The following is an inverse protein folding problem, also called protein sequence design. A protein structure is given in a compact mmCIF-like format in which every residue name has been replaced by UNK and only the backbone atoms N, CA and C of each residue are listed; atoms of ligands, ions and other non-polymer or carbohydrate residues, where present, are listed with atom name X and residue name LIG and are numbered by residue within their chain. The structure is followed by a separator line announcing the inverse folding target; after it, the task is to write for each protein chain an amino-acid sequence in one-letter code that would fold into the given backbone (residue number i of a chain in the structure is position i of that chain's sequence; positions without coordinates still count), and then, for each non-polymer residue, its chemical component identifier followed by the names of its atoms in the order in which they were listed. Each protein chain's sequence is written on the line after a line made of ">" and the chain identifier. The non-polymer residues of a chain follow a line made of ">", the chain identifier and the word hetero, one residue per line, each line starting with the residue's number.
data_IF_156330332822
#
_entry.id   IF_156330332822
#
_cell.length_a   1.000
_cell.length_b   1.000
_cell.length_c   1.000
_cell.angle_alpha   90.00
_cell.angle_beta   90.00
_cell.angle_gamma   90.00
#
_symmetry.space_group_name_H-M   'P 1'
#
loop_
_entity.id
_entity.type
_entity.pdbx_description
1 polymer ?
#
# COMPACT_ATOMS: atom_id res chain seq x y z
N UNK A 1 31.20 -53.84 28.99
CA UNK A 1 30.52 -52.72 27.83
C UNK A 1 30.10 -53.31 26.64
N UNK A 2 28.59 -52.65 26.88
CA UNK A 2 27.71 -52.08 26.83
C UNK A 2 26.70 -53.31 26.71
N UNK A 3 25.72 -53.45 27.50
CA UNK A 3 24.58 -54.09 27.31
C UNK A 3 23.25 -53.55 27.08
N UNK A 4 22.55 -54.05 25.77
CA UNK A 4 21.23 -53.38 25.76
C UNK A 4 20.33 -54.37 26.08
N UNK A 5 19.60 -53.73 27.25
CA UNK A 5 18.50 -54.38 27.95
C UNK A 5 16.98 -54.11 27.10
N UNK A 6 16.31 -54.89 26.56
CA UNK A 6 14.83 -55.29 25.89
C UNK A 6 14.09 -54.52 27.21
N UNK A 7 13.37 -53.83 27.27
CA UNK A 7 12.57 -52.62 28.44
C UNK A 7 11.26 -53.33 27.47
N UNK A 8 10.12 -53.94 28.13
CA UNK A 8 8.69 -54.07 27.82
C UNK A 8 8.06 -53.01 28.89
N UNK A 9 7.29 -52.44 27.74
CA UNK A 9 6.43 -51.41 27.93
C UNK A 9 5.05 -52.08 28.53
N UNK A 10 4.28 -51.40 29.63
CA UNK A 10 3.04 -51.88 30.47
C UNK A 10 1.63 -51.13 29.04
N UNK A 11 1.11 -52.32 29.11
CA UNK A 11 -0.45 -52.23 28.76
C UNK A 11 -0.96 -50.74 29.90
N UNK A 12 -1.47 -50.16 28.86
CA UNK A 12 -2.72 -49.47 30.40
C UNK A 12 -3.48 -49.27 29.20
N UNK A 13 -4.64 -49.82 29.03
CA UNK A 13 -5.58 -49.90 28.72
C UNK A 13 -6.62 -48.82 29.72
N UNK A 14 -6.89 -47.67 29.41
CA UNK A 14 -8.17 -46.42 29.34
C UNK A 14 -8.88 -45.95 28.57
N UNK A 15 -10.11 -46.31 28.36
CA UNK A 15 -10.90 -46.08 27.28
C UNK A 15 -11.34 -44.54 28.22
N UNK A 16 -11.21 -43.61 27.74
CA UNK A 16 -12.55 -42.25 27.86
C UNK A 16 -13.23 -41.69 26.74
N UNK A 17 -14.02 -41.58 27.04
CA UNK A 17 -15.33 -41.07 26.09
C UNK A 17 -15.34 -40.10 25.28
N UNK A 18 -15.62 -40.14 24.36
CA UNK A 18 -15.41 -39.21 23.32
C UNK A 18 -17.09 -38.05 23.55
N UNK A 19 -16.63 -36.49 23.99
CA UNK A 19 -17.64 -35.68 23.84
C UNK A 19 -18.70 -35.45 22.86
N UNK A 20 -19.92 -35.67 22.37
CA UNK A 20 -21.00 -35.16 21.07
C UNK A 20 -20.53 -33.74 20.34
N UNK A 21 -20.82 -34.08 19.40
CA UNK A 21 -20.46 -33.03 18.58
C UNK A 21 -21.99 -32.00 18.76
N UNK A 22 -22.02 -31.21 19.37
CA UNK A 22 -23.05 -29.77 19.57
C UNK A 22 -23.34 -28.86 18.88
N UNK A 23 -23.74 -28.43 17.62
CA UNK A 23 -23.77 -27.65 16.99
C UNK A 23 -24.57 -26.34 17.29
N UNK A 24 -23.86 -25.53 17.81
CA UNK A 24 -24.64 -24.44 18.06
C UNK A 24 -24.73 -23.10 17.06
N UNK A 25 -24.91 -22.43 15.63
CA UNK A 25 -25.38 -21.84 15.33
C UNK A 25 -26.15 -20.66 16.67
N UNK A 26 -25.45 -19.38 16.76
CA UNK A 26 -26.11 -18.25 17.07
C UNK A 26 -25.40 -17.33 16.75
N UNK A 27 -26.32 -16.45 16.45
CA UNK A 27 -26.14 -14.64 15.24
C UNK A 27 -25.36 -13.79 16.62
N UNK A 28 -24.46 -13.06 15.99
CA UNK A 28 -23.87 -12.25 16.63
C UNK A 28 -24.71 -10.80 17.20
N UNK A 29 -25.37 -10.20 17.93
CA UNK A 29 -26.10 -9.63 18.40
C UNK A 29 -25.31 -8.30 19.33
N UNK A 30 -25.16 -7.54 19.02
CA UNK A 30 -24.83 -6.31 19.51
C UNK A 30 -25.46 -5.08 20.57
N UNK A 31 -25.06 -5.62 21.76
CA UNK A 31 -25.47 -5.13 23.16
C UNK A 31 -24.47 -3.63 23.46
N UNK A 32 -25.03 -2.52 23.21
CA UNK A 32 -24.15 -1.18 23.84
C UNK A 32 -24.24 -1.61 25.18
N UNK A 33 -23.06 -1.26 26.00
CA UNK A 33 -22.72 -0.81 27.55
C UNK A 33 -22.67 0.12 27.99
N UNK A 34 -22.93 1.17 28.57
CA UNK A 34 -22.96 2.90 28.60
C UNK A 34 -21.97 3.30 29.96
N UNK A 35 -21.12 3.89 29.74
CA UNK A 35 -20.89 4.57 30.98
C UNK A 35 -19.38 4.57 32.18
N UNK A 36 -18.60 5.14 32.58
CA UNK A 36 -17.78 5.75 33.26
C UNK A 36 -18.16 7.20 33.85
N UNK A 37 -18.78 7.92 34.41
CA UNK A 37 -18.64 9.36 35.25
C UNK A 37 -17.20 9.51 35.80
N UNK A 38 -16.70 10.37 35.63
CA UNK A 38 -15.92 11.08 37.03
C UNK A 38 -15.79 12.55 36.73
N UNK A 39 -16.19 13.15 37.87
CA UNK A 39 -16.17 14.93 38.55
C UNK A 39 -14.72 14.84 39.10
N UNK A 40 -14.04 16.08 39.05
CA UNK A 40 -14.52 17.21 38.91
C UNK A 40 -12.99 18.11 39.50
N UNK A 41 -12.42 19.02 39.24
CA UNK A 41 -11.25 20.24 39.47
C UNK A 41 -10.71 21.42 38.92
N UNK A 42 -11.66 22.56 39.26
CA UNK A 42 -11.03 24.15 39.11
C UNK A 42 -9.58 23.81 39.42
N UNK A 43 -9.37 25.65 39.54
CA UNK A 43 -9.10 26.16 38.14
C UNK A 43 -7.54 27.04 38.85
N UNK A 44 -6.98 27.34 37.35
CA UNK A 44 -6.04 28.27 37.65
C UNK A 44 -6.38 29.45 36.11
N UNK A 45 -6.75 30.62 36.98
CA UNK A 45 -6.55 32.19 36.34
C UNK A 45 -4.79 32.29 35.79
N UNK A 46 -4.44 32.59 34.21
CA UNK A 46 -3.65 33.22 33.75
C UNK A 46 -4.09 34.58 32.72
N UNK A 47 -3.19 35.53 33.21
CA UNK A 47 -3.64 36.88 32.31
C UNK A 47 -3.34 36.95 30.69
N UNK A 48 -3.70 37.59 29.92
CA UNK A 48 -3.77 38.14 28.59
C UNK A 48 -2.95 39.46 28.92
N UNK A 49 -1.63 39.39 28.55
CA UNK A 49 -0.83 40.34 28.16
C UNK A 49 -1.19 40.67 26.29
N UNK A 50 -2.18 41.70 26.25
CA UNK A 50 -2.26 42.25 24.78
C UNK A 50 -0.78 43.09 24.27
N UNK A 51 -0.13 42.78 23.30
CA UNK A 51 1.05 43.01 22.88
C UNK A 51 0.39 44.13 21.78
N UNK A 52 0.43 45.05 21.20
CA UNK A 52 0.20 46.10 20.47
C UNK A 52 1.09 45.42 18.83
N UNK A 53 0.73 45.10 18.30
CA UNK A 53 1.66 45.05 16.69
C UNK A 53 1.41 46.31 16.14
N UNK A 54 2.49 47.10 15.76
CA UNK A 54 2.50 48.28 15.07
C UNK A 54 2.90 47.78 13.86
N UNK A 55 2.97 49.12 12.82
CA UNK A 55 3.25 48.82 11.71
C UNK A 55 4.40 48.56 11.11
N UNK A 56 4.96 47.98 10.14
CA UNK A 56 6.09 48.01 9.54
C UNK A 56 5.46 48.36 7.95
N UNK A 57 6.63 49.49 7.38
CA UNK A 57 6.07 49.78 6.22
C UNK A 57 6.63 49.03 4.76
N UNK A 58 5.87 48.94 3.39
CA UNK A 58 6.03 48.49 2.18
C UNK A 58 7.44 49.14 1.97
N UNK A 59 8.57 48.24 1.43
CA UNK A 59 9.20 48.24 0.64
C UNK A 59 8.95 47.46 -0.78
N UNK A 60 8.78 49.06 -1.68
CA UNK A 60 8.89 48.74 -3.25
C UNK A 60 10.18 48.51 -3.60
N UNK A 61 10.64 46.90 -4.09
CA UNK A 61 11.78 47.00 -5.02
C UNK A 61 11.69 46.82 -6.55
N UNK A 62 11.97 47.99 -7.05
CA UNK A 62 11.97 48.00 -8.84
C UNK A 62 12.81 47.06 -9.05
N UNK A 63 12.17 46.41 -9.84
CA UNK A 63 12.99 45.45 -11.05
C UNK A 63 13.49 46.25 -12.36
N UNK A 64 14.19 46.88 -12.50
CA UNK A 64 15.14 47.04 -13.57
C UNK A 64 15.60 45.46 -14.53
N UNK A 65 15.11 45.47 -15.71
CA UNK A 65 15.86 44.48 -16.43
C UNK A 65 17.12 44.65 -17.29
N UNK A 66 17.46 43.97 -16.97
CA UNK A 66 19.18 43.59 -17.52
C UNK A 66 19.42 43.18 -18.77
N UNK A 67 19.55 43.91 -19.75
CA UNK A 67 19.69 43.48 -21.20
C UNK A 67 21.38 42.46 -21.61
N UNK A 68 21.09 40.83 -21.82
CA UNK A 68 22.17 40.40 -22.53
C UNK A 68 22.11 40.32 -23.63
N UNK A 69 23.05 41.06 -24.52
CA UNK A 69 23.86 41.29 -25.76
C UNK A 69 24.88 40.32 -25.80
N UNK A 70 25.18 39.50 -26.74
CA UNK A 70 25.94 38.77 -27.10
C UNK A 70 27.53 39.16 -27.57
N UNK A 71 28.88 38.83 -26.96
CA UNK A 71 29.91 38.85 -27.52
C UNK A 71 30.64 38.28 -28.25
N UNK A 72 31.19 38.04 -29.39
CA UNK A 72 31.84 37.48 -30.17
C UNK A 72 33.08 37.49 -30.00
N UNK A 73 33.49 35.60 -30.68
CA UNK A 73 34.64 35.20 -30.89
C UNK A 73 36.00 36.05 -30.79
N UNK A 74 37.14 35.57 -30.17
CA UNK A 74 38.25 35.35 -31.20
C UNK A 74 39.07 33.74 -31.04
N UNK A 75 39.02 33.51 -32.46
CA UNK A 75 40.11 32.53 -32.46
C UNK A 75 41.62 32.48 -32.61
N UNK A 76 42.23 31.50 -31.61
CA UNK A 76 43.00 30.81 -33.04
C UNK A 76 44.11 29.78 -32.21
N UNK A 77 44.04 28.29 -33.18
CA UNK A 77 45.16 27.32 -33.28
C UNK A 77 45.91 26.96 -32.07
N UNK A 78 46.63 25.97 -31.87
CA UNK A 78 46.98 24.60 -33.03
C UNK A 78 46.90 23.17 -32.34
N UNK A 79 47.49 22.27 -33.26
CA UNK A 79 48.00 21.21 -32.88
C UNK A 79 47.78 19.47 -32.67
N UNK A 80 47.87 19.13 -34.09
CA UNK A 80 48.02 17.69 -34.09
C UNK A 80 46.57 16.80 -33.94
N UNK A 81 46.54 16.76 -35.40
CA UNK A 81 45.77 15.00 -35.85
C UNK A 81 46.55 14.25 -35.47
N UNK A 82 45.53 12.82 -35.59
CA UNK A 82 46.07 11.48 -35.86
C UNK A 82 45.20 11.17 -36.73
N UNK A 83 45.40 10.56 -37.77
CA UNK A 83 44.27 10.00 -38.89
C UNK A 83 45.48 8.49 -38.89
N UNK A 84 44.32 7.52 -38.26
CA UNK A 84 44.70 6.01 -38.97
C UNK A 84 43.19 5.53 -39.33
N UNK A 85 42.70 5.19 -40.68
CA UNK A 85 42.72 3.95 -41.56
C UNK A 85 41.45 3.00 -40.90
N UNK A 86 40.61 2.73 -41.76
CA UNK A 86 39.36 1.86 -42.07
C UNK A 86 39.87 0.76 -41.52
N UNK A 87 39.26 -0.57 -41.26
CA UNK A 87 38.83 -1.57 -42.23
C UNK A 87 37.82 -2.14 -41.27
N UNK A 88 36.66 -2.87 -42.06
CA UNK A 88 35.51 -3.33 -41.64
C UNK A 88 35.85 -5.31 -41.56
N UNK A 89 35.61 -6.21 -40.73
CA UNK A 89 35.61 -7.63 -40.50
C UNK A 89 34.13 -8.28 -40.76
N UNK A 90 33.89 -7.71 -41.67
CA UNK A 90 32.42 -8.68 -41.69
C UNK A 90 33.01 -9.95 -41.33
N UNK A 91 32.38 -10.83 -40.70
CA UNK A 91 32.51 -12.75 -40.33
C UNK A 91 31.35 -12.98 -40.87
N UNK A 92 31.06 -13.18 -42.80
CA UNK A 92 30.11 -14.01 -42.87
C UNK A 92 30.29 -15.46 -42.68
N UNK A 93 29.59 -16.04 -41.94
CA UNK A 93 29.56 -17.60 -41.48
C UNK A 93 29.18 -18.18 -42.44
N UNK A 94 29.72 -19.31 -42.71
CA UNK A 94 29.41 -20.74 -44.27
C UNK A 94 27.75 -20.86 -43.60
N UNK A 95 26.65 -20.95 -45.06
CA UNK A 95 26.03 -21.25 -44.84
C UNK A 95 26.19 -23.00 -44.92
N UNK A 96 25.87 -23.64 -43.64
CA UNK A 96 26.52 -25.08 -43.85
C UNK A 96 25.75 -26.08 -44.71
N UNK A 97 26.18 -27.35 -45.58
CA UNK A 97 25.73 -27.51 -46.65
C UNK A 97 24.28 -28.61 -45.80
N UNK A 98 23.52 -28.28 -46.98
CA UNK A 98 22.17 -29.49 -46.88
C UNK A 98 22.73 -31.41 -46.45
N UNK A 99 22.71 -31.88 -44.87
CA UNK A 99 23.20 -32.72 -45.05
C UNK A 99 21.74 -33.55 -45.13
N UNK A 100 22.14 -34.58 -46.16
CA UNK A 100 21.21 -35.73 -46.67
C UNK A 100 20.82 -36.64 -46.10
N UNK A 101 19.14 -36.88 -45.97
CA UNK A 101 18.37 -37.44 -45.09
C UNK A 101 18.82 -39.16 -45.37
N UNK A 102 19.56 -39.57 -43.97
CA UNK A 102 19.87 -40.74 -43.74
C UNK A 102 18.55 -41.05 -43.14
N UNK A 103 18.04 -42.47 -43.17
CA UNK A 103 16.78 -42.81 -42.82
C UNK A 103 16.85 -43.22 -41.29
N UNK A 104 16.66 -42.38 -40.57
CA UNK A 104 16.52 -42.98 -39.06
C UNK A 104 15.47 -44.30 -38.79
N UNK A 105 16.16 -45.41 -38.07
CA UNK A 105 15.16 -46.36 -38.42
C UNK A 105 14.89 -46.51 -37.02
N UNK A 106 13.49 -45.48 -36.31
CA UNK A 106 13.16 -45.24 -34.79
C UNK A 106 12.40 -47.32 -34.47
N UNK A 107 13.67 -47.66 -33.76
CA UNK A 107 12.74 -48.69 -33.14
C UNK A 107 12.10 -48.20 -32.00
N UNK A 108 10.67 -48.60 -31.92
CA UNK A 108 9.98 -48.31 -30.84
C UNK A 108 9.59 -48.85 -29.70
N UNK A 109 10.46 -48.86 -28.39
CA UNK A 109 10.61 -49.54 -27.61
C UNK A 109 8.88 -49.46 -27.39
N UNK A 110 8.26 -50.84 -27.33
CA UNK A 110 7.05 -50.97 -27.16
C UNK A 110 7.04 -51.52 -25.41
N UNK A 111 7.79 -50.44 -24.68
CA UNK A 111 8.02 -51.08 -22.88
C UNK A 111 6.53 -50.81 -22.42
N UNK A 112 5.80 -51.37 -21.87
CA UNK A 112 4.92 -51.03 -21.74
C UNK A 112 4.43 -49.83 -20.17
N UNK A 113 3.91 -48.91 -20.25
CA UNK A 113 4.12 -47.82 -19.46
C UNK A 113 3.61 -48.40 -18.01
N UNK A 114 4.99 -48.51 -17.59
CA UNK A 114 4.68 -48.44 -15.95
C UNK A 114 3.96 -47.13 -15.02
N UNK A 115 3.67 -47.50 -13.79
CA UNK A 115 3.23 -46.36 -13.00
C UNK A 115 4.24 -45.51 -13.51
N UNK A 116 3.66 -44.23 -13.98
CA UNK A 116 4.29 -42.20 -13.93
C UNK A 116 4.41 -42.67 -12.82
N UNK A 117 5.64 -43.08 -11.71
CA UNK A 117 6.08 -41.88 -10.73
C UNK A 117 6.30 -40.82 -11.37
N UNK A 118 5.44 -40.00 -10.97
CA UNK A 118 5.51 -38.68 -10.74
C UNK A 118 5.97 -38.00 -10.01
N UNK A 119 7.48 -37.55 -10.09
CA UNK A 119 8.21 -36.68 -9.28
C UNK A 119 7.45 -35.63 -8.67
N UNK A 120 7.04 -35.39 -7.32
CA UNK A 120 6.67 -34.36 -7.12
C UNK A 120 7.57 -33.09 -6.91
N UNK A 121 6.79 -32.13 -7.54
CA UNK A 121 6.93 -30.81 -7.76
C UNK A 121 6.17 -29.75 -6.93
N UNK A 122 6.97 -29.63 -5.83
CA UNK A 122 6.42 -28.37 -4.87
C UNK A 122 5.66 -26.88 -5.30
N UNK A 123 6.67 -26.75 -6.61
CA UNK A 123 6.40 -25.65 -7.55
C UNK A 123 5.39 -25.40 -8.27
N UNK A 124 4.82 -26.80 -8.72
CA UNK A 124 4.01 -26.93 -9.84
C UNK A 124 2.76 -26.19 -9.66
N UNK A 125 2.53 -24.97 -10.41
CA UNK A 125 1.31 -24.21 -10.66
C UNK A 125 1.57 -22.87 -9.74
N UNK A 126 3.10 -22.39 -9.23
CA UNK A 126 3.40 -21.43 -8.31
C UNK A 126 3.54 -20.44 -9.56
N UNK A 127 2.84 -19.45 -9.23
CA UNK A 127 2.99 -18.00 -10.39
C UNK A 127 3.50 -17.02 -9.17
N UNK A 128 4.67 -16.38 -9.48
CA UNK A 128 5.37 -15.48 -8.52
C UNK A 128 5.26 -13.79 -8.85
N UNK A 129 4.68 -13.52 -10.26
CA UNK A 129 4.09 -12.41 -10.82
C UNK A 129 2.78 -12.30 -10.80
N UNK A 130 2.24 -11.01 -10.92
CA UNK A 130 0.83 -10.32 -10.81
C UNK A 130 0.00 -10.50 -12.20
N UNK A 131 -0.73 -11.96 -12.77
CA UNK A 131 -1.44 -11.27 -13.69
C UNK A 131 -2.16 -10.15 -14.09
N UNK A 132 -1.93 -9.87 -15.50
CA UNK A 132 -2.86 -8.68 -16.19
C UNK A 132 -3.52 -8.87 -17.31
N UNK A 133 -4.92 -9.04 -17.17
CA UNK A 133 -5.74 -9.18 -17.79
C UNK A 133 -5.50 -8.53 -19.27
N UNK A 134 -6.16 -9.21 -20.52
CA UNK A 134 -5.83 -8.88 -21.77
C UNK A 134 -6.97 -7.70 -22.03
N UNK A 135 -7.91 -7.55 -21.43
CA UNK A 135 -8.39 -6.05 -21.32
C UNK A 135 -7.15 -4.61 -21.52
N UNK A 136 -6.48 -4.88 -20.69
CA UNK A 136 -5.18 -3.92 -20.62
C UNK A 136 -4.15 -3.76 -22.36
N UNK A 137 -4.71 -2.46 -22.82
CA UNK A 137 -3.94 -2.47 -24.03
C UNK A 137 -2.43 -2.07 -23.47
N UNK A 138 -1.35 -2.14 -24.52
CA UNK A 138 0.15 -2.23 -24.77
C UNK A 138 0.78 -1.32 -23.57
N UNK A 139 0.43 0.06 -23.33
CA UNK A 139 0.79 0.98 -22.43
C UNK A 139 0.26 1.40 -21.48
N UNK A 140 -1.39 0.69 -21.42
CA UNK A 140 -1.76 0.82 -19.65
C UNK A 140 -1.00 -0.75 -19.32
N UNK A 141 -0.59 -1.93 -19.74
CA UNK A 141 -0.28 -2.95 -19.51
C UNK A 141 1.50 -2.99 -18.78
N UNK A 142 2.21 -2.15 -20.21
CA UNK A 142 3.46 -1.80 -19.51
C UNK A 142 3.28 -0.93 -18.09
N UNK A 143 3.13 0.36 -17.96
CA UNK A 143 2.85 1.15 -17.25
C UNK A 143 1.96 0.10 -15.83
N UNK A 144 1.08 -0.78 -15.23
CA UNK A 144 1.14 -1.66 -14.45
C UNK A 144 1.95 -2.83 -14.08
N UNK A 145 2.82 -3.06 -14.83
CA UNK A 145 4.05 -4.22 -14.83
C UNK A 145 4.65 -3.74 -14.09
N UNK A 146 5.36 -2.37 -14.54
CA UNK A 146 6.41 -1.44 -13.89
C UNK A 146 5.63 -1.37 -12.21
N UNK A 147 4.24 -0.87 -12.28
CA UNK A 147 4.21 -0.45 -11.13
C UNK A 147 4.08 -1.96 -9.91
N UNK A 148 4.08 -2.93 -10.21
CA UNK A 148 3.67 -4.23 -9.99
C UNK A 148 5.27 -4.52 -9.37
N UNK A 149 6.02 -4.57 -10.53
CA UNK A 149 7.18 -4.39 -10.06
C UNK A 149 7.85 -3.47 -8.34
N UNK A 150 8.05 -2.34 -8.99
CA UNK A 150 7.62 -1.24 -8.06
C UNK A 150 7.10 -1.47 -6.44
N UNK A 151 6.26 -2.18 -6.85
CA UNK A 151 5.37 -2.87 -5.61
C UNK A 151 6.06 -3.80 -5.04
N UNK A 152 6.46 -4.79 -5.96
CA UNK A 152 7.19 -6.04 -4.80
C UNK A 152 8.73 -5.58 -4.76
N UNK A 153 9.56 -4.58 -5.02
CA UNK A 153 10.67 -3.77 -4.96
C UNK A 153 10.47 -3.26 -3.20
N UNK A 154 8.91 -2.47 -3.01
CA UNK A 154 9.08 -1.81 -1.64
C UNK A 154 8.49 -2.76 -0.93
N UNK A 155 7.68 -3.79 -0.89
CA UNK A 155 7.57 -4.60 0.15
C UNK A 155 8.61 -5.51 0.41
N UNK A 156 9.92 -5.75 -0.77
CA UNK A 156 10.92 -6.39 -0.26
C UNK A 156 11.77 -5.90 0.45
N UNK A 157 11.49 -4.06 0.54
CA UNK A 157 12.56 -3.23 1.31
C UNK A 157 11.79 -3.50 2.72
N UNK A 158 10.63 -3.23 2.59
CA UNK A 158 9.37 -2.95 4.29
C UNK A 158 10.06 -4.23 4.73
N UNK A 159 9.95 -5.44 4.21
CA UNK A 159 9.93 -6.54 4.70
C UNK A 159 11.35 -6.60 5.24
N UNK A 160 12.60 -6.47 4.42
CA UNK A 160 13.75 -6.74 4.94
C UNK A 160 14.62 -5.54 6.24
N UNK A 161 13.93 -4.73 5.68
CA UNK A 161 13.84 -3.49 6.70
C UNK A 161 13.23 -3.48 8.38
N UNK A 162 12.09 -4.59 8.57
CA UNK A 162 11.48 -5.13 9.82
C UNK A 162 12.36 -6.36 10.29
N UNK A 163 12.86 -7.42 9.06
CA UNK A 163 14.03 -8.02 9.33
C UNK A 163 15.19 -8.11 10.22
N UNK A 164 15.68 -6.73 9.69
CA UNK A 164 16.60 -6.35 9.96
C UNK A 164 17.11 -5.54 11.21
N UNK A 165 15.69 -4.69 11.55
CA UNK A 165 15.48 -3.82 12.58
C UNK A 165 14.63 -4.15 13.15
N UNK A 166 13.75 -4.93 13.20
CA UNK A 166 12.70 -5.06 14.26
C UNK A 166 12.10 -3.88 15.02
N UNK A 167 11.93 -3.78 15.95
CA UNK A 167 11.23 -3.31 17.28
C UNK A 167 12.26 -1.66 17.54
N UNK A 168 13.92 -2.40 17.28
CA UNK A 168 15.06 -1.18 17.33
C UNK A 168 14.42 -0.03 16.54
N UNK A 169 13.84 0.01 15.44
CA UNK A 169 13.35 0.97 13.80
C UNK A 169 12.36 1.74 14.54
N UNK A 170 13.10 3.15 14.79
CA UNK A 170 11.85 4.34 14.77
C UNK A 170 10.91 4.02 13.96
N UNK A 171 11.10 3.60 12.66
CA UNK A 171 10.22 3.52 11.76
C UNK A 171 8.80 3.05 11.99
N UNK A 172 9.68 1.44 12.69
CA UNK A 172 8.66 0.16 12.62
C UNK A 172 7.57 0.79 13.62
N UNK A 173 8.18 1.36 14.84
CA UNK A 173 7.59 1.73 16.31
C UNK A 173 6.73 2.80 15.89
N UNK A 174 6.97 3.42 15.23
CA UNK A 174 6.31 4.75 14.69
C UNK A 174 4.71 3.92 14.01
N UNK A 175 4.48 3.06 13.52
CA UNK A 175 3.55 2.60 12.68
C UNK A 175 3.12 0.85 13.11
N UNK A 176 3.79 0.60 14.22
CA UNK A 176 3.19 -0.96 14.91
C UNK A 176 3.47 -0.59 16.00
N UNK A 177 3.79 0.41 17.12
CA UNK A 177 3.58 0.64 18.33
C UNK A 177 4.80 -0.64 18.83
N UNK A 178 4.48 -1.03 19.69
CA UNK A 178 5.45 -2.18 20.30
C UNK A 178 4.53 -3.32 20.28
N UNK A 179 3.87 -3.21 19.01
CA UNK A 179 3.22 -4.81 18.38
C UNK A 179 4.32 -5.94 17.72
N UNK A 180 4.67 -7.41 17.48
CA UNK A 180 4.97 -8.04 16.89
C UNK A 180 5.05 -7.73 15.46
N UNK A 181 6.51 -7.35 14.55
CA UNK A 181 6.38 -7.08 13.52
C UNK A 181 6.72 -8.13 12.76
N UNK A 182 6.28 -9.56 12.95
CA UNK A 182 6.20 -11.19 12.46
C UNK A 182 4.50 -11.30 11.45
N UNK A 183 3.66 -10.16 11.88
CA UNK A 183 2.46 -10.22 11.07
C UNK A 183 2.72 -9.44 9.54
N UNK A 184 3.45 -7.81 10.00
CA UNK A 184 4.17 -7.19 8.81
C UNK A 184 5.07 -7.68 7.96
N UNK A 185 6.00 -8.84 8.04
CA UNK A 185 6.74 -9.36 7.80
C UNK A 185 6.21 -10.10 6.91
N UNK A 186 5.25 -11.11 7.42
CA UNK A 186 4.42 -12.19 7.11
C UNK A 186 3.75 -11.37 5.63
N UNK A 187 2.67 -10.44 6.08
CA UNK A 187 2.05 -9.79 5.14
C UNK A 187 2.73 -9.48 3.61
N UNK A 188 3.95 -9.02 3.37
CA UNK A 188 4.98 -8.60 2.62
C UNK A 188 5.27 -9.71 2.37
N UNK A 189 5.68 -10.39 2.59
CA UNK A 189 6.67 -11.94 2.74
C UNK A 189 5.41 -12.31 1.25
N UNK A 190 4.18 -12.25 1.57
CA UNK A 190 3.04 -13.01 0.36
C UNK A 190 2.82 -12.35 -0.83
N UNK A 191 2.92 -10.58 -0.50
CA UNK A 191 3.35 -9.86 -1.57
C UNK A 191 4.42 -10.14 -2.22
N UNK A 192 6.04 -10.68 -2.07
CA UNK A 192 6.93 -10.86 -2.74
C UNK A 192 7.17 -11.98 -2.97
N UNK A 193 6.12 -13.21 -2.64
CA UNK A 193 7.16 -14.41 -2.62
C UNK A 193 5.79 -15.45 -2.56
N UNK A 194 4.39 -14.66 -2.61
CA UNK A 194 3.32 -15.44 -2.63
C UNK A 194 2.96 -15.98 -3.69
N UNK A 195 2.01 -17.25 -3.56
CA UNK A 195 1.41 -17.44 -5.30
C UNK A 195 0.26 -16.51 -5.74
N UNK A 196 0.59 -15.91 -6.69
CA UNK A 196 -0.27 -15.03 -7.28
C UNK A 196 -1.56 -15.56 -8.46
N UNK A 197 -1.52 -17.09 -8.39
CA UNK A 197 -2.26 -17.59 -9.36
C UNK A 197 -3.73 -17.35 -9.06
N UNK A 198 -4.28 -16.63 -10.11
CA UNK A 198 -5.87 -16.59 -9.97
C UNK A 198 -6.46 -14.93 -9.54
N UNK A 199 -5.20 -14.39 -8.90
CA UNK A 199 -5.11 -12.85 -9.25
C UNK A 199 -5.06 -12.33 -10.59
N UNK A 200 -5.62 -11.27 -10.32
CA UNK A 200 -6.08 -10.54 -11.79
C UNK A 200 -5.88 -8.99 -11.59
N UNK A 201 -4.94 -8.18 -12.05
CA UNK A 201 -5.07 -6.55 -12.74
C UNK A 201 -5.84 -6.45 -13.95
N UNK A 202 -7.16 -5.51 -14.11
CA UNK A 202 -7.86 -5.47 -15.00
C UNK A 202 -7.72 -3.99 -15.50
N UNK A 203 -7.64 -3.93 -16.68
CA UNK A 203 -8.30 -2.25 -17.01
C UNK A 203 -9.32 -2.21 -17.86
N UNK A 204 -10.59 -2.54 -17.75
CA UNK A 204 -11.78 -2.72 -18.57
C UNK A 204 -12.56 -2.76 -16.90
N UNK A 205 -13.90 -2.33 -16.73
CA UNK A 205 -14.68 -1.93 -15.51
C UNK A 205 -15.65 -2.36 -15.35
N UNK A 206 -15.78 -3.96 -15.35
CA UNK A 206 -16.94 -4.46 -15.68
C UNK A 206 -17.86 -4.40 -14.36
N UNK A 207 -17.94 -3.89 -13.55
CA UNK A 207 -18.61 -2.96 -12.46
C UNK A 207 -19.26 -1.92 -12.52
N UNK A 208 -18.47 -0.90 -13.55
CA UNK A 208 -18.83 0.16 -14.14
C UNK A 208 -18.36 1.30 -13.01
N UNK A 209 -17.25 1.14 -11.45
CA UNK A 209 -17.22 1.48 -10.40
C UNK A 209 -16.38 3.06 -10.76
N UNK A 210 -15.57 2.86 -11.80
CA UNK A 210 -14.75 3.81 -12.27
C UNK A 210 -15.67 5.11 -12.58
N UNK A 211 -16.46 5.03 -13.01
CA UNK A 211 -17.39 6.22 -13.97
C UNK A 211 -18.44 6.31 -12.55
N UNK A 212 -18.68 5.52 -11.56
CA UNK A 212 -19.51 6.26 -10.70
C UNK A 212 -19.10 7.52 -9.98
N UNK A 213 -17.85 7.53 -9.79
CA UNK A 213 -17.00 8.83 -9.22
C UNK A 213 -16.36 10.07 -9.79
N UNK A 214 -16.12 9.66 -11.52
CA UNK A 214 -16.16 10.78 -12.85
C UNK A 214 -17.23 11.83 -12.57
N UNK A 215 -18.27 11.37 -12.10
CA UNK A 215 -19.74 12.10 -11.62
C UNK A 215 -19.33 13.15 -10.57
N UNK A 216 -18.34 12.61 -9.15
CA UNK A 216 -18.19 13.11 -8.15
C UNK A 216 -17.26 13.92 -8.32
N UNK A 217 -16.06 13.95 -9.82
CA UNK A 217 -14.82 15.27 -10.11
C UNK A 217 -15.47 16.34 -10.74
N UNK A 218 -16.93 16.19 -11.05
CA UNK A 218 -17.70 17.29 -11.84
C UNK A 218 -17.76 18.23 -10.90
N UNK A 219 -17.84 17.44 -9.64
CA UNK A 219 -18.74 18.56 -8.31
C UNK A 219 -17.90 18.65 -7.30
N UNK A 220 -16.41 18.84 -7.74
CA UNK A 220 -15.39 18.90 -6.52
C UNK A 220 -15.36 18.57 -5.32
N UNK A 221 -16.33 17.32 -5.10
CA UNK A 221 -16.27 17.38 -3.61
C UNK A 221 -15.50 15.30 -3.47
N UNK A 222 -15.04 15.09 -4.58
CA UNK A 222 -14.03 13.63 -4.45
C UNK A 222 -12.64 14.03 -5.12
N UNK A 223 -11.27 13.75 -5.21
CA UNK A 223 -10.86 12.80 -6.28
C UNK A 223 -11.06 11.70 -7.20
N UNK A 224 -11.79 11.75 -7.94
CA UNK A 224 -12.80 10.34 -8.62
C UNK A 224 -11.20 8.95 -8.11
N UNK A 225 -11.60 7.73 -8.11
CA UNK A 225 -11.51 6.43 -7.93
C UNK A 225 -10.35 6.25 -9.15
N UNK A 226 -9.10 6.30 -8.64
CA UNK A 226 -7.69 5.61 -9.62
C UNK A 226 -8.59 3.99 -9.72
N UNK A 227 -8.83 3.78 -9.31
CA UNK A 227 -9.52 2.01 -9.02
C UNK A 227 -10.00 1.29 -7.70
N UNK A 228 -10.43 0.28 -7.85
CA UNK A 228 -11.24 -0.65 -6.86
C UNK A 228 -10.71 -1.96 -7.07
N UNK A 229 -10.93 -2.91 -5.72
CA UNK A 229 -11.25 -4.18 -5.82
C UNK A 229 -12.28 -4.32 -5.66
N UNK A 230 -12.42 -5.68 -6.69
CA UNK A 230 -13.85 -6.07 -7.21
C UNK A 230 -14.83 -7.15 -6.32
N UNK A 231 -14.47 -6.65 -4.73
CA UNK A 231 -14.80 -7.53 -3.68
C UNK A 231 -15.69 -8.73 -4.06
N UNK A 232 -17.37 -9.32 -3.89
CA UNK A 232 -18.15 -10.00 -4.06
C UNK A 232 -18.11 -10.64 -5.58
N UNK A 233 -17.80 -9.62 -6.22
CA UNK A 233 -17.84 -10.00 -7.57
C UNK A 233 -16.81 -10.60 -8.25
N UNK A 234 -15.65 -10.21 -7.73
CA UNK A 234 -14.76 -11.63 -8.37
C UNK A 234 -13.12 -10.81 -6.76
N UNK A 235 -13.32 -11.94 -5.61
CA UNK A 235 -12.32 -11.31 -4.79
C UNK A 235 -10.90 -10.95 -5.31
N UNK A 236 -10.43 -11.96 -6.43
CA UNK A 236 -9.53 -11.86 -6.42
C UNK A 236 -8.37 -10.88 -7.52
N UNK A 237 -9.67 -9.82 -7.87
CA UNK A 237 -9.42 -9.11 -9.55
C UNK A 237 -9.64 -7.70 -8.61
N UNK A 238 -8.84 -7.20 -9.14
CA UNK A 238 -8.55 -5.53 -9.01
C UNK A 238 -8.83 -4.47 -10.11
N UNK A 239 -9.36 -3.54 -10.15
CA UNK A 239 -9.16 -2.62 -11.66
C UNK A 239 -8.59 -1.75 -11.51
N UNK A 240 -7.91 -0.82 -12.70
CA UNK A 240 -7.24 0.07 -13.01
C UNK A 240 -7.63 1.58 -13.89
N UNK A 241 -8.70 2.13 -12.77
CA UNK A 241 -9.29 2.99 -13.67
C UNK A 241 -8.11 4.48 -14.69
N UNK A 242 -8.54 5.15 -15.65
CA UNK A 242 -8.03 5.82 -16.13
C UNK A 242 -6.91 6.56 -15.25
N UNK A 243 -7.41 7.21 -14.24
CA UNK A 243 -6.98 8.80 -13.38
C UNK A 243 -5.77 7.85 -12.76
N UNK A 244 -5.49 6.44 -12.90
CA UNK A 244 -3.94 6.16 -12.30
C UNK A 244 -3.08 6.44 -12.96
N UNK A 245 -2.93 6.20 -14.46
CA UNK A 245 -2.18 6.54 -15.45
C UNK A 245 -1.97 7.70 -15.72
N UNK A 246 -2.92 8.22 -15.14
CA UNK A 246 -2.44 10.30 -14.70
C UNK A 246 -1.91 10.71 -14.03
N UNK A 247 -1.95 9.87 -12.57
CA UNK A 247 -1.95 10.86 -11.33
C UNK A 247 -0.40 9.64 -11.23
N UNK A 248 -0.23 8.63 -10.98
CA UNK A 248 0.84 7.75 -10.57
C UNK A 248 1.86 8.07 -10.68
N UNK A 249 2.93 8.22 -10.06
CA UNK A 249 4.24 8.68 -9.86
C UNK A 249 5.25 7.07 -9.34
N UNK A 250 6.08 6.81 -10.76
CA UNK A 250 7.07 6.03 -10.35
C UNK A 250 7.90 6.01 -9.17
N UNK A 251 8.16 4.81 -8.32
CA UNK A 251 8.87 4.83 -7.16
C UNK A 251 9.86 5.11 -6.86
N UNK A 252 10.92 5.87 -8.07
CA UNK A 252 11.90 6.55 -8.08
C UNK A 252 11.70 8.02 -7.58
N UNK A 253 10.36 8.50 -7.87
CA UNK A 253 10.20 9.86 -8.08
C UNK A 253 9.83 10.34 -5.84
N UNK A 254 9.95 8.91 -5.15
CA UNK A 254 9.87 9.46 -4.01
C UNK A 254 10.67 10.50 -3.50
N UNK A 255 10.18 11.11 -2.70
CA UNK A 255 10.72 12.33 -1.98
C UNK A 255 10.82 13.70 -2.52
N UNK A 256 10.44 13.59 -3.98
CA UNK A 256 10.38 14.23 -5.04
C UNK A 256 9.48 15.38 -5.28
N UNK A 257 9.15 16.78 -6.23
CA UNK A 257 7.90 17.22 -6.18
C UNK A 257 7.15 17.75 -5.21
N UNK A 258 7.73 17.87 -3.58
CA UNK A 258 7.09 18.35 -2.51
C UNK A 258 6.40 17.02 -1.63
N UNK A 259 6.29 15.58 -2.48
CA UNK A 259 6.09 14.92 -1.43
C UNK A 259 6.69 14.47 -0.12
N UNK A 260 5.83 14.45 0.68
CA UNK A 260 6.07 14.15 2.21
C UNK A 260 4.68 12.96 2.46
N UNK A 261 5.39 12.16 3.58
CA UNK A 261 4.57 11.03 4.03
C UNK A 261 3.19 11.36 4.91
N UNK A 262 3.69 12.14 5.40
CA UNK A 262 1.79 12.86 6.33
C UNK A 262 1.36 13.53 5.67
N UNK A 263 1.82 14.34 4.21
CA UNK A 263 0.95 15.23 3.82
C UNK A 263 0.34 14.98 2.34
N UNK A 264 0.81 14.08 1.76
CA UNK A 264 0.51 13.49 0.63
C UNK A 264 -0.12 12.62 0.59
N UNK A 265 -1.35 12.01 -0.60
CA UNK A 265 -1.94 10.89 -0.84
C UNK A 265 -0.93 9.50 -0.65
N UNK A 266 -1.36 8.55 -0.08
CA UNK A 266 -0.77 7.34 -0.08
C UNK A 266 -0.69 6.77 -1.07
N UNK A 267 -1.69 6.80 -2.04
CA UNK A 267 -1.66 6.33 -3.47
C UNK A 267 -0.77 7.41 -4.46
N UNK A 268 -0.09 8.36 -4.41
CA UNK A 268 1.03 9.00 -5.51
C UNK A 268 1.73 8.24 -6.29
N UNK A 269 1.89 6.99 -5.43
CA UNK A 269 2.80 6.36 -6.40
C UNK A 269 2.17 5.06 -6.91
N UNK A 270 2.30 4.81 -8.69
CA UNK A 270 2.12 2.78 -8.36
C UNK A 270 2.29 2.02 -7.51
N UNK A 271 3.83 2.11 -6.46
CA UNK A 271 3.91 0.87 -6.15
C UNK A 271 3.20 0.96 -4.59
N UNK A 272 2.90 2.11 -3.64
CA UNK A 272 1.73 2.24 -3.01
C UNK A 272 0.23 1.64 -3.10
N UNK A 273 0.11 2.70 -3.68
CA UNK A 273 -1.45 2.55 -4.70
C UNK A 273 -1.66 0.56 -4.86
N UNK A 274 -1.03 0.14 -5.91
CA UNK A 274 -0.95 -1.19 -5.91
C UNK A 274 -0.85 -1.60 -4.43
N UNK A 275 0.27 -2.07 -3.29
CA UNK A 275 0.35 -2.14 -2.48
C UNK A 275 -1.19 -2.40 -1.83
N UNK A 276 -1.56 -1.34 -1.47
CA UNK A 276 -3.06 -0.96 -1.39
C UNK A 276 -3.78 -1.97 -1.66
N UNK A 277 -3.74 -2.52 -3.27
CA UNK A 277 -5.27 -3.23 -3.97
C UNK A 277 -4.72 -4.66 -3.65
N UNK A 278 -3.24 -5.25 -3.38
CA UNK A 278 -2.84 -6.14 -3.10
C UNK A 278 -3.70 -6.69 -1.59
N UNK A 279 -3.20 -5.57 -0.70
CA UNK A 279 -4.08 -6.23 0.75
C UNK A 279 -5.60 -6.24 0.69
N UNK A 280 -6.36 -5.43 -0.46
CA UNK A 280 -7.33 -5.82 -0.51
C UNK A 280 -7.73 -7.43 -1.25
N UNK A 281 -7.24 -8.13 -2.10
CA UNK A 281 -7.00 -9.35 -2.00
C UNK A 281 -6.71 -10.21 -1.19
N UNK A 282 -7.78 -11.29 -1.03
CA UNK A 282 -7.96 -12.49 0.02
C UNK A 282 -6.72 -13.54 0.05
N UNK A 283 -6.22 -13.78 -1.16
CA UNK A 283 -4.91 -14.59 -1.58
C UNK A 283 -3.51 -13.74 -0.90
N UNK A 284 -3.80 -12.37 -0.64
CA UNK A 284 -2.63 -11.55 0.14
C UNK A 284 -2.79 -11.50 1.37
N UNK A 285 -4.15 -11.14 1.68
CA UNK A 285 -4.57 -10.56 3.03
C UNK A 285 -4.99 -11.46 4.15
N UNK A 286 -5.99 -12.81 3.20
CA UNK A 286 -6.49 -13.79 3.92
C UNK A 286 -7.91 -13.00 5.02
N UNK A 287 -8.23 -11.60 4.25
CA UNK A 287 -9.60 -11.22 4.61
C UNK A 287 -8.97 -10.59 6.40
N UNK A 288 -7.88 -10.34 6.79
CA UNK A 288 -7.23 -9.69 8.02
C UNK A 288 -6.54 -8.30 7.89
N UNK A 289 -6.64 -8.21 6.47
CA UNK A 289 -6.30 -6.38 6.94
C UNK A 289 -7.12 -5.81 6.11
N UNK A 290 -7.45 -4.58 6.39
CA UNK A 290 -8.63 -3.72 6.67
C UNK A 290 -7.98 -1.82 6.91
N UNK A 291 -8.84 -1.95 6.66
CA UNK A 291 -9.15 0.05 7.21
C UNK A 291 -9.12 0.47 8.09
N UNK A 292 -8.30 -0.16 9.30
CA UNK A 292 -9.05 0.79 10.76
C UNK A 292 -7.81 2.15 10.86
N UNK A 293 -7.36 2.67 10.46
CA UNK A 293 -7.07 4.14 9.93
C UNK A 293 -7.81 4.17 8.45
N UNK A 294 -7.31 5.64 8.16
CA UNK A 294 -8.25 6.52 6.70
C UNK A 294 -7.22 7.69 6.70
N UNK A 295 -6.43 7.80 7.60
CA UNK A 295 -5.10 8.73 7.01
C UNK A 295 -3.68 9.05 7.91
N UNK A 296 -2.83 9.49 7.75
CA UNK A 296 -1.94 9.42 8.53
C UNK A 296 -1.91 9.68 10.14
N UNK A 297 -2.10 10.42 10.28
CA UNK A 297 -2.67 10.61 11.88
C UNK A 297 -3.19 9.45 12.66
N UNK A 298 -4.23 9.36 11.66
CA UNK A 298 -4.92 7.81 12.20
C UNK A 298 -4.40 6.62 12.45
N UNK A 299 -3.22 6.47 11.16
CA UNK A 299 -2.40 5.23 11.57
C UNK A 299 -1.42 5.33 12.56
N UNK A 300 -0.92 6.77 13.17
CA UNK A 300 -0.13 7.12 14.13
C UNK A 300 -0.96 6.63 15.64
N UNK A 301 -2.07 6.98 15.45
CA UNK A 301 -2.84 7.11 16.42
C UNK A 301 -2.86 5.39 17.49
N UNK A 302 -3.61 4.67 16.11
CA UNK A 302 -3.75 3.26 16.08
C UNK A 302 -2.19 2.31 16.67
N UNK A 303 -1.49 2.96 15.95
CA UNK A 303 -0.04 2.27 16.75
C UNK A 303 0.08 3.12 18.18
N UNK A 304 -0.12 3.67 18.51
CA UNK A 304 0.30 4.40 19.66
C UNK A 304 -0.72 3.78 20.50
N UNK A 305 -1.96 3.59 20.55
CA UNK A 305 -3.53 3.14 20.96
C UNK A 305 -4.34 2.11 21.19
N UNK A 306 -3.66 1.00 19.99
CA UNK A 306 -4.09 -0.71 19.95
C UNK A 306 -3.20 -1.11 18.43
N UNK A 307 -2.12 -0.88 19.21
CA UNK A 307 -0.88 -1.62 17.93
C UNK A 307 -0.83 -3.12 17.46
N UNK A 308 -1.55 -3.86 18.04
CA UNK A 308 -2.55 -4.91 17.55
C UNK A 308 -3.57 -5.04 16.20
N UNK A 309 -4.21 -3.70 16.28
CA UNK A 309 -4.68 -3.57 15.19
C UNK A 309 -3.84 -2.82 14.41
N UNK A 310 -3.08 -1.88 14.54
CA UNK A 310 -2.13 -1.23 13.66
C UNK A 310 -1.31 -1.93 12.74
N UNK A 311 -0.83 -3.64 13.31
CA UNK A 311 -0.19 -4.60 12.02
C UNK A 311 -0.93 -5.07 11.60
N UNK A 312 -2.74 -4.82 11.29
CA UNK A 312 -3.65 -5.45 10.47
C UNK A 312 -4.02 -4.46 9.74
N UNK A 313 -3.26 -2.93 9.79
CA UNK A 313 -3.97 -1.59 9.21
C UNK A 313 -3.41 -1.99 7.59
N UNK A 314 -4.11 -1.63 6.51
CA UNK A 314 -3.61 -1.76 5.13
C UNK A 314 -2.92 -0.47 5.48
N UNK A 315 -3.03 0.72 5.96
CA UNK A 315 -2.70 1.78 5.30
C UNK A 315 -1.69 2.23 6.38
N UNK A 316 -1.30 1.80 7.49
CA UNK A 316 -0.31 1.73 8.41
C UNK A 316 0.79 0.86 7.59
N UNK A 317 0.36 -0.40 7.21
CA UNK A 317 1.31 -0.94 6.07
C UNK A 317 1.90 -0.33 5.11
N UNK A 318 0.91 0.82 4.69
CA UNK A 318 1.47 1.30 3.36
C UNK A 318 2.54 2.45 3.68
N UNK A 319 2.29 3.36 4.75
CA UNK A 319 2.74 4.27 5.33
C UNK A 319 4.09 3.82 5.66
N UNK A 320 4.46 2.43 6.60
CA UNK A 320 5.49 1.85 6.91
C UNK A 320 6.60 1.73 5.74
N UNK A 321 5.51 1.28 4.75
CA UNK A 321 6.64 0.96 3.80
C UNK A 321 7.15 2.04 2.83
N UNK A 322 6.21 2.69 2.62
CA UNK A 322 6.74 4.33 1.91
C UNK A 322 8.19 4.85 2.72
N UNK A 323 7.47 5.06 3.97
CA UNK A 323 8.49 5.77 5.04
C UNK A 323 9.52 5.20 5.24
N UNK A 324 10.22 3.87 4.84
CA UNK A 324 11.19 3.14 5.21
C UNK A 324 11.82 3.39 3.91
N UNK A 325 11.06 3.18 2.35
CA UNK A 325 12.14 3.10 1.57
C UNK A 325 12.54 5.23 1.53
N UNK A 326 11.71 5.99 1.87
CA UNK A 326 12.13 7.18 1.87
C UNK A 326 13.44 7.64 2.97
N UNK A 327 13.67 6.65 3.70
CA UNK A 327 14.35 6.89 5.03
C UNK A 327 15.33 6.21 4.13
N UNK A 328 15.89 4.79 3.84
CA UNK A 328 16.77 3.91 3.60
C UNK A 328 17.41 4.54 2.00
N UNK A 329 16.26 4.40 1.09
CA UNK A 329 16.73 4.41 -0.12
C UNK A 329 16.42 6.10 -1.19
N UNK A 330 15.37 6.34 -1.04
CA UNK A 330 15.11 7.72 -1.90
C UNK A 330 16.13 8.99 -1.19
N UNK A 331 15.96 9.06 0.66
CA UNK A 331 16.79 9.73 1.27
C UNK A 331 17.34 9.32 2.26
N UNK A 332 18.63 8.85 1.87
CA UNK A 332 19.37 7.89 2.88
C UNK A 332 19.64 8.94 4.35
N UNK A 333 19.12 7.94 5.45
CA UNK A 333 19.31 8.64 6.28
C UNK A 333 18.75 9.80 6.97
N UNK A 334 17.48 10.25 5.92
CA UNK A 334 16.76 11.57 6.13
C UNK A 334 15.15 11.18 5.94
N UNK A 335 15.03 10.75 4.78
CA UNK A 335 13.53 10.68 4.74
C UNK A 335 12.74 11.47 4.06
N UNK A 336 11.27 11.77 4.00
CA UNK A 336 10.28 12.48 3.67
C UNK A 336 9.14 12.45 4.12
N UNK A 337 9.14 11.85 5.81
CA UNK A 337 8.25 11.46 6.60
C UNK A 337 7.32 12.76 6.46
N UNK A 338 8.06 14.49 6.50
CA UNK A 338 6.73 15.07 6.61
C UNK A 338 6.66 15.66 8.27
N UNK A 339 5.53 16.48 8.62
CA UNK A 339 5.22 16.72 9.97
C UNK A 339 3.90 16.37 10.37
N UNK A 340 3.52 15.91 11.49
CA UNK A 340 2.02 14.79 11.78
C UNK A 340 1.79 16.80 11.37
N UNK A 341 0.27 16.50 10.59
CA UNK A 341 -0.65 17.69 10.53
C UNK A 341 -1.12 17.94 11.79
N UNK A 342 -0.68 19.17 12.68
CA UNK A 342 -1.64 19.72 14.04
C UNK A 342 -2.79 19.21 13.79
N UNK A 343 -4.08 19.06 14.46
CA UNK A 343 -5.24 19.23 14.57
C UNK A 343 -5.23 20.28 15.20
N UNK A 344 -5.80 21.34 14.67
CA UNK A 344 -5.93 22.36 15.20
C UNK A 344 -6.49 22.44 16.52
N UNK A 345 -6.47 22.76 17.89
CA UNK A 345 -7.61 22.49 18.85
C UNK A 345 -8.43 23.06 18.50
N UNK A 346 -9.68 22.21 18.05
CA UNK A 346 -11.24 22.87 17.98
C UNK A 346 -11.45 24.06 19.10
N UNK A 347 -11.35 25.13 18.45
CA UNK A 347 -11.86 26.11 19.76
C UNK A 347 -13.03 25.89 20.47
N UNK A 348 -13.17 25.91 21.48
CA UNK A 348 -14.04 25.11 22.31
C UNK A 348 -15.26 26.22 21.76
N UNK A 349 -16.72 25.43 21.57
CA UNK A 349 -17.41 25.69 21.15
C UNK A 349 -17.69 27.38 21.52
N UNK A 350 -17.78 28.10 20.65
CA UNK A 350 -18.39 29.42 21.07
C UNK A 350 -20.03 29.63 21.57
N UNK A 351 -19.53 30.65 22.78
CA UNK A 351 -20.98 30.66 23.71
C UNK A 351 -22.28 31.14 22.66
N UNK A 352 -23.28 30.55 22.86
CA UNK A 352 -24.26 30.89 22.14
C UNK A 352 -24.12 32.16 22.04
N UNK A 353 -24.47 32.74 20.81
CA UNK A 353 -25.34 34.03 20.67
C UNK A 353 -26.57 34.38 20.79
N UNK A 354 -27.41 34.99 21.33
CA UNK A 354 -29.02 35.27 21.24
C UNK A 354 -29.13 35.03 20.42
N UNK A 355 -30.05 33.69 19.61
CA UNK A 355 -31.10 33.97 18.37
C UNK A 355 -32.54 34.57 19.31
N UNK A 356 -32.37 35.43 17.86
CA UNK A 356 -34.06 35.70 17.48
C UNK A 356 -34.97 34.62 17.24
N UNK A 357 -36.08 34.83 18.55
CA UNK A 357 -37.20 33.75 18.99
C UNK A 357 -37.97 33.97 16.96
N UNK A 358 -37.72 33.26 15.90
CA UNK A 358 -38.95 32.93 15.35
C UNK A 358 -40.06 32.11 15.57
N UNK A 359 -41.09 32.52 15.57
CA UNK A 359 -42.65 31.91 16.50
C UNK A 359 -42.39 31.14 15.52
N UNK A 360 -42.58 29.27 16.52
CA UNK A 360 -42.97 28.50 16.17
C UNK A 360 -44.55 28.24 15.80
N UNK A 361 -45.34 27.86 14.54
CA UNK A 361 -46.56 27.51 14.37
C UNK A 361 -47.13 26.64 15.47
N UNK A 362 -48.15 26.78 16.25
CA UNK A 362 -48.78 26.48 16.89
C UNK A 362 -49.37 25.27 17.41
N UNK A 363 -48.91 24.12 16.83
CA UNK A 363 -49.47 23.30 16.92
C UNK A 363 -48.21 21.69 17.16
N UNK A 364 -47.11 21.63 17.11
CA UNK A 364 -46.32 20.72 17.17
C UNK A 364 -45.81 20.49 18.86
N UNK A 365 -45.86 19.41 19.31
CA UNK A 365 -45.22 19.15 20.76
C UNK A 365 -44.87 17.80 20.45
N UNK A 366 -43.84 17.59 21.24
CA UNK A 366 -42.88 15.89 21.84
C UNK A 366 -43.25 15.30 23.04
N UNK A 367 -43.37 14.39 23.15
CA UNK A 367 -43.57 13.65 24.32
C UNK A 367 -42.28 12.80 24.86
N UNK A 368 -42.28 12.31 25.43
CA UNK A 368 -40.99 11.46 26.36
C UNK A 368 -40.25 10.26 26.06
N UNK A 369 -41.79 9.84 24.50
CA UNK A 369 -41.14 8.84 24.10
C UNK A 369 -40.49 9.24 22.51
N UNK A 370 -39.91 10.65 22.35
CA UNK A 370 -39.28 11.06 21.27
C UNK A 370 -39.90 11.17 19.98
N UNK A 371 -41.42 11.10 20.14
CA UNK A 371 -42.26 11.20 19.21
C UNK A 371 -42.38 12.78 18.73
N UNK A 372 -42.38 13.67 17.65
CA UNK A 372 -42.76 14.90 17.53
C UNK A 372 -44.26 14.41 16.66
N UNK A 373 -45.30 15.43 17.44
CA UNK A 373 -46.75 15.26 16.26
C UNK A 373 -46.75 16.93 15.96
N UNK A 374 -47.27 16.89 14.94
CA UNK A 374 -47.59 18.10 13.84
C UNK A 374 -48.67 17.94 13.63
#
# INVERSE_FOLDING_TARGET
>A
MPRLSTRELPEHSNSLPLPGFVSLRTPYRRDFFPGYLSQDSRPRTHQKHTLSLSSIPSRVVNFNPFSLQPTKRHTMFAGAASLLLLLPLAVATPLGARQADSPVTVTVDTNPAGPTNSVYNWARGWEDEFPIHPSCNATNRAQIAAGLRETVQLAAHARDHLLRWGSESEIARRYFGNASVAGPIGWYSRVVSGNKVGMLFRCDDPDRNCATQEAQVLTLKSPGWAGHWRGDNATQETVICDLSYERRLPLAAVCSRGYTVAESPLNTYWATDLLHRVFHVPLISDLRLEHYAEDYADALRIAATDPDLAVLDSDALQYFAIDAWAYDIAVPGIGCSGEVPQVSPTSPPAAPEPTSTQTADASCHTHDDGFVHC
#
